data_IF_481386092427
#
_entry.id   IF_481386092427
#
_cell.length_a   1.000
_cell.length_b   1.000
_cell.length_c   1.000
_cell.angle_alpha   90.00
_cell.angle_beta   90.00
_cell.angle_gamma   90.00
#
_symmetry.space_group_name_H-M   'P 1'
#
loop_
_entity.id
_entity.type
_entity.pdbx_description
1 polymer ?
2 water ?
#
# COMPACT_ATOMS: atom_id res chain seq x y z
N UNK A 1 -9.10 15.47 0.57
CA UNK A 1 -8.72 16.62 -0.30
C UNK A 1 -8.35 17.86 0.56
N UNK A 2 -7.44 18.68 0.06
CA UNK A 2 -6.85 19.75 0.83
C UNK A 2 -7.48 21.10 0.44
N UNK A 3 -7.30 22.12 1.27
CA UNK A 3 -7.68 23.49 0.87
C UNK A 3 -6.66 24.16 -0.08
N UNK A 4 -7.14 24.72 -1.20
CA UNK A 4 -6.31 25.58 -2.06
C UNK A 4 -7.08 26.88 -2.31
N UNK A 5 -6.36 27.98 -2.20
CA UNK A 5 -6.94 29.29 -2.42
C UNK A 5 -6.99 29.65 -3.92
N UNK A 6 -8.21 29.71 -4.45
CA UNK A 6 -8.48 30.14 -5.83
C UNK A 6 -7.63 31.29 -6.36
N UNK A 7 -7.61 32.41 -5.64
CA UNK A 7 -6.84 33.54 -6.16
C UNK A 7 -5.34 33.35 -6.42
N UNK A 8 -4.75 32.32 -5.81
CA UNK A 8 -3.27 32.31 -5.66
C UNK A 8 -2.52 31.34 -6.54
N UNK A 9 -3.23 30.69 -7.48
CA UNK A 9 -2.64 29.68 -8.34
C UNK A 9 -2.50 30.06 -9.80
N UNK A 10 -1.74 29.25 -10.53
CA UNK A 10 -1.53 29.42 -11.94
C UNK A 10 -1.91 28.09 -12.63
N UNK A 11 -2.71 28.17 -13.68
CA UNK A 11 -3.07 26.97 -14.43
C UNK A 11 -1.88 26.56 -15.29
N UNK A 12 -1.37 25.34 -15.10
CA UNK A 12 -0.19 24.82 -15.84
C UNK A 12 -0.44 23.59 -16.75
N UNK A 13 -1.62 23.02 -16.64
CA UNK A 13 -2.13 22.04 -17.60
C UNK A 13 -3.64 22.08 -17.48
N UNK A 14 -4.34 21.22 -18.24
CA UNK A 14 -5.78 21.20 -18.25
C UNK A 14 -6.36 21.13 -16.85
N UNK A 15 -5.80 20.24 -16.03
CA UNK A 15 -6.36 20.02 -14.70
C UNK A 15 -5.28 20.17 -13.61
N UNK A 16 -4.20 20.88 -13.94
CA UNK A 16 -3.14 21.20 -12.96
C UNK A 16 -3.11 22.68 -12.62
N UNK A 17 -3.22 22.99 -11.33
CA UNK A 17 -3.00 24.33 -10.79
C UNK A 17 -1.86 24.27 -9.81
N UNK A 18 -0.98 25.26 -9.89
CA UNK A 18 0.17 25.35 -9.03
C UNK A 18 -0.04 26.59 -8.12
N UNK A 19 0.34 26.48 -6.86
CA UNK A 19 0.04 27.51 -5.84
C UNK A 19 1.35 27.89 -5.17
N UNK A 20 1.35 28.84 -4.22
CA UNK A 20 2.63 29.30 -3.67
C UNK A 20 3.40 28.15 -3.01
N UNK A 21 2.66 27.30 -2.32
CA UNK A 21 3.31 26.22 -1.55
C UNK A 21 2.67 24.87 -1.85
N UNK A 22 2.23 24.67 -3.10
CA UNK A 22 1.63 23.36 -3.43
C UNK A 22 1.15 23.25 -4.85
N UNK A 23 0.56 22.10 -5.17
CA UNK A 23 -0.14 21.98 -6.46
C UNK A 23 -1.33 21.02 -6.32
N UNK A 24 -2.33 21.22 -7.18
CA UNK A 24 -3.54 20.40 -7.23
C UNK A 24 -3.72 19.89 -8.65
N UNK A 25 -3.68 18.58 -8.82
CA UNK A 25 -3.86 17.99 -10.14
C UNK A 25 -5.10 17.10 -10.14
N UNK A 26 -6.13 17.55 -10.84
CA UNK A 26 -7.41 16.80 -10.85
C UNK A 26 -7.47 15.69 -11.92
N UNK A 27 -6.49 15.65 -12.82
CA UNK A 27 -6.38 14.52 -13.74
C UNK A 27 -5.85 13.29 -12.99
N UNK A 28 -4.75 13.48 -12.28
CA UNK A 28 -4.11 12.40 -11.54
C UNK A 28 -4.56 12.29 -10.09
N UNK A 29 -5.42 13.21 -9.64
CA UNK A 29 -5.90 13.27 -8.25
C UNK A 29 -4.68 13.28 -7.30
N UNK A 30 -3.76 14.24 -7.50
CA UNK A 30 -2.55 14.39 -6.66
C UNK A 30 -2.60 15.82 -6.13
N UNK A 31 -2.57 15.96 -4.81
CA UNK A 31 -2.65 17.27 -4.16
C UNK A 31 -1.60 17.21 -3.10
N UNK A 32 -0.76 18.24 -3.06
CA UNK A 32 0.31 18.32 -2.08
C UNK A 32 0.55 19.80 -1.71
N UNK A 33 0.79 20.05 -0.43
CA UNK A 33 1.24 21.37 0.05
C UNK A 33 2.40 21.13 0.99
N UNK A 34 3.30 22.11 1.14
CA UNK A 34 4.44 21.93 2.04
C UNK A 34 4.53 23.10 2.98
N UNK A 35 5.12 22.84 4.15
CA UNK A 35 5.27 23.84 5.25
C UNK A 35 6.69 23.72 5.75
N UNK A 36 7.29 24.81 6.25
CA UNK A 36 8.60 24.70 6.81
C UNK A 36 9.61 25.15 5.78
N UNK A 37 10.69 24.39 5.61
CA UNK A 37 11.68 24.77 4.59
C UNK A 37 11.17 24.58 3.14
N UNK A 38 11.79 25.27 2.18
CA UNK A 38 11.37 25.31 0.79
C UNK A 38 11.37 23.88 0.20
N UNK A 39 10.26 23.47 -0.40
CA UNK A 39 10.22 22.19 -1.10
C UNK A 39 9.80 22.38 -2.55
N UNK A 40 9.91 23.58 -3.10
CA UNK A 40 9.39 23.80 -4.47
C UNK A 40 10.00 22.91 -5.54
N UNK A 41 11.29 22.60 -5.44
CA UNK A 41 11.92 21.73 -6.44
C UNK A 41 11.44 20.26 -6.35
N UNK A 42 11.12 19.79 -5.14
CA UNK A 42 10.46 18.47 -5.01
C UNK A 42 9.11 18.50 -5.76
N UNK A 43 8.35 19.57 -5.60
CA UNK A 43 7.06 19.65 -6.27
C UNK A 43 7.23 19.71 -7.80
N UNK A 44 8.25 20.46 -8.25
CA UNK A 44 8.57 20.51 -9.69
C UNK A 44 8.91 19.15 -10.25
N UNK A 45 9.72 18.41 -9.51
CA UNK A 45 10.07 17.05 -9.94
C UNK A 45 8.83 16.14 -10.01
N UNK A 46 7.93 16.27 -9.05
CA UNK A 46 6.67 15.49 -9.07
C UNK A 46 5.83 15.82 -10.32
N UNK A 47 5.75 17.10 -10.69
CA UNK A 47 4.99 17.56 -11.88
C UNK A 47 5.60 16.98 -13.15
N UNK A 48 6.92 17.12 -13.28
CA UNK A 48 7.67 16.51 -14.38
C UNK A 48 7.36 15.03 -14.52
N UNK A 49 7.46 14.30 -13.41
CA UNK A 49 7.22 12.88 -13.44
C UNK A 49 5.77 12.55 -13.83
N UNK A 50 4.80 13.34 -13.36
CA UNK A 50 3.40 13.13 -13.68
C UNK A 50 3.08 13.28 -15.20
N UNK A 51 3.76 14.23 -15.86
CA UNK A 51 3.46 14.62 -17.23
C UNK A 51 4.47 14.09 -18.25
N UNK A 52 5.57 13.54 -17.76
CA UNK A 52 6.58 12.87 -18.59
C UNK A 52 5.97 11.88 -19.59
N UNK A 53 5.04 11.01 -19.13
CA UNK A 53 4.41 10.09 -20.10
C UNK A 53 3.69 10.76 -21.27
N UNK A 54 3.03 11.90 -21.07
CA UNK A 54 2.38 12.60 -22.18
C UNK A 54 3.35 13.43 -23.02
N UNK A 55 4.41 13.98 -22.42
CA UNK A 55 5.29 14.93 -23.14
C UNK A 55 6.62 14.40 -23.68
N UNK A 56 7.09 13.27 -23.16
CA UNK A 56 8.51 12.91 -23.35
C UNK A 56 9.42 13.83 -22.54
N UNK A 57 10.74 13.57 -22.57
CA UNK A 57 11.59 14.22 -21.57
C UNK A 57 12.31 15.53 -21.96
N UNK A 58 12.14 15.89 -23.23
CA UNK A 58 12.36 17.25 -23.72
C UNK A 58 11.86 18.58 -23.16
N UNK A 59 10.58 18.79 -23.33
CA UNK A 59 9.91 20.04 -23.00
C UNK A 59 8.69 19.37 -22.36
N UNK A 60 8.61 19.53 -21.05
CA UNK A 60 7.40 19.15 -20.34
C UNK A 60 6.77 20.46 -19.95
N UNK A 61 5.79 20.87 -20.76
CA UNK A 61 5.12 22.16 -20.60
C UNK A 61 4.71 22.56 -19.14
N UNK A 62 3.91 21.70 -18.44
CA UNK A 62 3.49 22.05 -17.07
C UNK A 62 4.63 22.28 -16.13
N UNK A 63 5.70 21.49 -16.26
CA UNK A 63 6.96 21.67 -15.53
C UNK A 63 7.66 23.00 -15.85
N UNK A 64 7.71 23.35 -17.13
CA UNK A 64 8.23 24.67 -17.52
C UNK A 64 7.37 25.82 -17.01
N UNK A 65 6.05 25.68 -17.12
CA UNK A 65 5.09 26.65 -16.60
C UNK A 65 5.26 26.89 -15.06
N UNK A 66 5.39 25.79 -14.31
CA UNK A 66 5.48 25.86 -12.86
C UNK A 66 6.82 26.52 -12.49
N UNK A 67 7.88 26.20 -13.24
CA UNK A 67 9.21 26.84 -13.02
C UNK A 67 9.16 28.36 -13.23
N UNK A 68 8.45 28.78 -14.26
CA UNK A 68 8.23 30.20 -14.55
C UNK A 68 7.43 30.85 -13.40
N UNK A 69 6.34 30.20 -12.98
CA UNK A 69 5.53 30.66 -11.87
C UNK A 69 6.34 30.85 -10.57
N UNK A 70 7.16 29.85 -10.22
CA UNK A 70 7.93 29.90 -8.99
C UNK A 70 9.30 30.61 -9.13
N UNK A 71 9.64 31.00 -10.36
CA UNK A 71 10.96 31.57 -10.73
C UNK A 71 12.11 30.69 -10.25
N UNK A 72 12.09 29.44 -10.69
CA UNK A 72 13.08 28.48 -10.26
C UNK A 72 13.78 27.89 -11.48
N UNK A 73 15.10 27.75 -11.37
CA UNK A 73 15.91 27.09 -12.38
C UNK A 73 16.07 25.62 -12.03
N UNK A 74 15.65 24.76 -12.95
CA UNK A 74 15.80 23.32 -12.75
C UNK A 74 15.70 22.58 -14.07
N UNK A 75 16.75 21.88 -14.44
CA UNK A 75 16.81 21.20 -15.73
C UNK A 75 16.15 19.84 -15.63
N UNK A 76 15.27 19.51 -16.59
CA UNK A 76 14.55 18.22 -16.60
C UNK A 76 15.47 17.02 -16.45
N UNK A 77 16.66 17.17 -17.01
CA UNK A 77 17.69 16.14 -17.02
C UNK A 77 18.16 15.82 -15.61
N UNK A 78 17.99 16.77 -14.71
CA UNK A 78 18.36 16.58 -13.30
C UNK A 78 17.36 15.67 -12.58
N UNK A 79 16.19 15.43 -13.19
CA UNK A 79 15.10 14.67 -12.53
C UNK A 79 15.12 13.19 -12.90
N UNK A 80 15.68 12.40 -12.01
CA UNK A 80 15.90 10.97 -12.28
C UNK A 80 15.44 10.12 -11.09
N UNK A 81 15.15 8.83 -11.34
CA UNK A 81 14.74 7.91 -10.27
C UNK A 81 15.80 7.65 -9.19
N UNK A 85 17.17 1.83 -0.27
CA UNK A 85 16.13 2.76 0.16
C UNK A 85 15.55 2.40 1.56
N UNK A 86 16.42 2.52 2.55
CA UNK A 86 16.12 3.07 3.90
C UNK A 86 15.26 2.38 4.99
N UNK A 87 15.45 2.85 6.22
CA UNK A 87 15.47 1.98 7.41
C UNK A 87 14.47 2.26 8.52
N UNK A 88 13.41 1.43 8.59
CA UNK A 88 12.34 1.56 9.57
C UNK A 88 12.81 1.36 11.01
N UNK A 89 12.23 2.11 11.94
CA UNK A 89 12.54 1.99 13.37
C UNK A 89 11.48 1.08 13.97
N UNK A 90 11.94 0.03 14.64
CA UNK A 90 11.02 -0.97 15.20
C UNK A 90 10.30 -0.39 16.41
N UNK A 91 11.04 0.38 17.21
CA UNK A 91 10.51 1.09 18.38
C UNK A 91 11.23 2.42 18.54
N UNK A 92 10.44 3.50 18.54
CA UNK A 92 11.00 4.83 18.76
C UNK A 92 10.52 5.36 20.12
N UNK A 93 11.44 5.93 20.89
CA UNK A 93 11.17 6.40 22.25
C UNK A 93 10.16 7.53 22.24
N UNK A 94 9.34 7.60 23.29
CA UNK A 94 8.44 8.74 23.52
C UNK A 94 9.16 10.07 23.36
N UNK A 95 10.44 10.09 23.72
CA UNK A 95 11.26 11.29 23.68
C UNK A 95 11.48 11.80 22.26
N UNK A 96 11.83 10.88 21.35
CA UNK A 96 11.97 11.15 19.92
C UNK A 96 10.63 11.61 19.34
N UNK A 97 9.57 10.87 19.61
CA UNK A 97 8.21 11.24 19.19
C UNK A 97 7.88 12.66 19.67
N UNK A 98 8.14 12.91 20.95
CA UNK A 98 7.93 14.23 21.54
C UNK A 98 8.76 15.34 20.89
N UNK A 99 10.01 15.06 20.56
CA UNK A 99 10.86 16.09 19.90
C UNK A 99 10.44 16.35 18.44
N UNK A 100 10.04 15.28 17.76
CA UNK A 100 9.46 15.38 16.41
C UNK A 100 8.15 16.15 16.43
N UNK A 101 7.31 15.91 17.42
CA UNK A 101 6.10 16.71 17.61
C UNK A 101 6.40 18.21 17.82
N UNK A 102 7.48 18.51 18.56
CA UNK A 102 7.93 19.90 18.69
C UNK A 102 8.45 20.51 17.37
N UNK A 103 9.08 19.70 16.50
CA UNK A 103 9.41 20.20 15.15
C UNK A 103 8.13 20.59 14.40
N UNK A 104 7.08 19.76 14.53
CA UNK A 104 5.79 20.06 13.90
C UNK A 104 5.30 21.44 14.36
N UNK A 105 5.26 21.68 15.67
CA UNK A 105 4.89 23.02 16.22
C UNK A 105 5.68 24.19 15.68
N UNK A 106 6.99 24.03 15.52
CA UNK A 106 7.79 25.06 14.92
C UNK A 106 7.44 25.35 13.45
N UNK A 107 7.05 24.30 12.72
CA UNK A 107 6.71 24.42 11.28
C UNK A 107 5.39 25.15 11.06
N UNK A 108 4.48 24.98 12.00
CA UNK A 108 3.15 25.60 11.93
C UNK A 108 2.28 25.18 10.70
N UNK A 109 1.92 23.87 10.64
CA UNK A 109 1.02 23.35 9.61
C UNK A 109 -0.44 23.75 9.84
N UNK A 110 -1.26 23.78 8.77
CA UNK A 110 -2.65 24.24 8.93
C UNK A 110 -3.60 23.18 9.46
N UNK A 111 -3.08 22.01 9.81
CA UNK A 111 -3.89 20.97 10.43
C UNK A 111 -3.07 20.17 11.44
N UNK A 112 -3.78 19.34 12.21
CA UNK A 112 -3.18 18.45 13.18
C UNK A 112 -2.35 17.36 12.52
N UNK A 113 -1.12 17.23 12.96
CA UNK A 113 -0.23 16.16 12.59
C UNK A 113 0.11 15.44 13.90
N UNK A 114 -0.20 14.16 13.98
CA UNK A 114 0.27 13.42 15.13
C UNK A 114 1.34 12.46 14.71
N UNK A 115 2.56 12.79 15.09
CA UNK A 115 3.73 12.00 14.74
C UNK A 115 3.58 10.53 15.15
N UNK A 116 2.89 10.25 16.27
CA UNK A 116 2.78 8.87 16.79
C UNK A 116 1.97 7.92 15.87
N UNK A 117 1.23 8.49 14.93
CA UNK A 117 0.56 7.70 13.92
C UNK A 117 1.44 7.42 12.68
N UNK A 118 2.62 8.01 12.64
CA UNK A 118 3.51 7.88 11.47
C UNK A 118 4.41 6.65 11.57
N UNK A 119 4.85 6.18 10.40
CA UNK A 119 5.97 5.27 10.36
C UNK A 119 7.29 6.05 10.39
N UNK A 120 8.21 5.65 11.27
CA UNK A 120 9.45 6.39 11.47
C UNK A 120 10.62 5.65 10.88
N UNK A 121 11.47 6.38 10.17
CA UNK A 121 12.67 5.81 9.57
C UNK A 121 13.90 6.59 10.00
N UNK A 122 15.02 5.90 10.18
CA UNK A 122 16.28 6.62 10.43
C UNK A 122 17.03 6.78 9.10
N UNK A 123 17.46 8.00 8.82
CA UNK A 123 18.24 8.28 7.64
C UNK A 123 19.58 8.88 8.05
N UNK A 124 20.46 9.09 7.06
CA UNK A 124 21.75 9.69 7.34
C UNK A 124 21.62 11.11 7.82
N UNK A 125 20.43 11.69 7.75
CA UNK A 125 20.24 13.09 8.09
C UNK A 125 19.33 13.33 9.31
N UNK A 126 18.83 12.25 9.91
CA UNK A 126 17.88 12.37 11.03
C UNK A 126 16.66 11.50 10.76
N UNK A 127 15.56 11.78 11.44
CA UNK A 127 14.35 10.96 11.33
C UNK A 127 13.42 11.48 10.24
N UNK A 128 12.78 10.51 9.57
CA UNK A 128 11.75 10.71 8.54
C UNK A 128 10.49 10.05 9.05
N UNK A 129 9.40 10.81 9.07
CA UNK A 129 8.13 10.29 9.54
C UNK A 129 7.19 10.27 8.37
N UNK A 130 6.69 9.09 8.04
CA UNK A 130 5.75 8.93 6.92
C UNK A 130 4.36 8.57 7.49
N UNK A 131 3.41 9.51 7.34
CA UNK A 131 2.01 9.33 7.71
C UNK A 131 1.14 9.01 6.50
N UNK A 132 -0.13 8.74 6.72
CA UNK A 132 -1.05 8.48 5.58
C UNK A 132 -1.43 9.76 4.82
N UNK A 133 -1.30 10.92 5.45
CA UNK A 133 -1.55 12.22 4.78
C UNK A 133 -0.43 13.24 4.92
N UNK A 134 0.71 12.82 5.44
CA UNK A 134 1.83 13.71 5.65
C UNK A 134 3.18 13.02 5.66
N UNK A 135 4.23 13.81 5.42
CA UNK A 135 5.61 13.41 5.62
C UNK A 135 6.38 14.55 6.29
N UNK A 136 7.12 14.20 7.35
CA UNK A 136 8.05 15.17 7.94
C UNK A 136 9.42 14.65 7.59
N UNK A 137 10.22 15.42 6.86
CA UNK A 137 11.57 14.99 6.50
C UNK A 137 12.63 15.68 7.36
N UNK A 138 13.83 15.09 7.44
CA UNK A 138 14.86 15.68 8.24
C UNK A 138 15.51 16.94 7.66
N UNK A 139 15.00 17.46 6.54
CA UNK A 139 15.41 18.75 6.03
C UNK A 139 14.48 19.84 6.44
N UNK A 140 13.57 19.50 7.33
CA UNK A 140 12.67 20.47 7.90
C UNK A 140 11.45 20.86 7.11
N UNK A 141 10.99 19.93 6.27
CA UNK A 141 9.85 20.18 5.40
C UNK A 141 8.76 19.20 5.78
N UNK A 142 7.55 19.73 5.87
CA UNK A 142 6.37 18.94 6.15
C UNK A 142 5.45 19.00 4.91
N UNK A 143 5.22 17.84 4.31
CA UNK A 143 4.34 17.72 3.16
C UNK A 143 2.98 17.21 3.65
N UNK A 144 1.90 17.74 3.10
CA UNK A 144 0.56 17.19 3.42
C UNK A 144 -0.02 16.88 2.06
N UNK A 145 -0.77 15.78 1.97
CA UNK A 145 -1.25 15.33 0.68
C UNK A 145 -2.61 14.61 0.80
N UNK A 146 -3.29 14.36 -0.32
CA UNK A 146 -4.71 13.98 -0.24
C UNK A 146 -4.92 12.46 -0.11
N UNK A 147 -3.93 11.63 -0.45
CA UNK A 147 -4.11 10.17 -0.32
C UNK A 147 -2.75 9.51 -0.05
N UNK A 148 -2.73 8.31 0.61
CA UNK A 148 -1.43 7.80 1.08
C UNK A 148 -0.40 7.51 0.03
N UNK A 149 -0.84 7.17 -1.20
CA UNK A 149 0.11 6.81 -2.25
C UNK A 149 0.93 8.01 -2.75
N UNK A 150 0.47 9.22 -2.41
CA UNK A 150 1.30 10.42 -2.78
C UNK A 150 2.67 10.34 -2.05
N UNK A 151 2.73 9.65 -0.92
CA UNK A 151 3.99 9.55 -0.16
C UNK A 151 5.18 9.15 -1.04
N UNK A 152 5.02 8.10 -1.85
CA UNK A 152 6.14 7.60 -2.69
C UNK A 152 6.63 8.60 -3.73
N UNK A 153 5.70 9.38 -4.26
CA UNK A 153 6.00 10.43 -5.23
C UNK A 153 6.93 11.50 -4.62
N UNK A 154 6.71 11.79 -3.34
CA UNK A 154 7.55 12.72 -2.56
C UNK A 154 8.86 12.10 -2.16
N UNK A 155 8.80 10.88 -1.63
CA UNK A 155 9.96 10.21 -1.05
C UNK A 155 11.07 10.06 -2.08
N UNK A 156 10.68 9.97 -3.35
CA UNK A 156 11.63 9.80 -4.48
C UNK A 156 12.59 11.01 -4.63
N UNK A 157 12.14 12.18 -4.20
CA UNK A 157 12.83 13.44 -4.53
C UNK A 157 13.30 14.24 -3.33
N UNK A 158 12.99 13.77 -2.13
CA UNK A 158 13.29 14.63 -0.96
C UNK A 158 14.74 14.69 -0.60
N UNK A 159 15.55 13.83 -1.22
CA UNK A 159 16.98 13.79 -0.88
C UNK A 159 17.80 14.63 -1.83
N UNK A 160 17.18 15.00 -2.94
CA UNK A 160 17.84 15.69 -4.03
C UNK A 160 17.92 17.23 -3.90
N UNK A 161 17.11 17.86 -3.05
CA UNK A 161 17.03 19.35 -3.07
C UNK A 161 16.81 20.14 -1.75
N UNK B 1 -18.89 -14.28 -3.31
CA UNK B 1 -18.99 -12.95 -2.57
C UNK B 1 -19.51 -13.12 -1.13
N UNK B 2 -18.77 -12.55 -0.17
CA UNK B 2 -18.67 -13.08 1.18
C UNK B 2 -19.26 -12.14 2.23
N UNK B 3 -19.59 -12.67 3.41
CA UNK B 3 -20.01 -11.85 4.55
C UNK B 3 -18.82 -11.19 5.30
N UNK B 4 -18.89 -9.90 5.60
CA UNK B 4 -17.86 -9.27 6.45
C UNK B 4 -18.58 -8.41 7.48
N UNK B 5 -18.14 -8.50 8.72
CA UNK B 5 -18.73 -7.74 9.79
C UNK B 5 -18.10 -6.36 9.93
N UNK B 6 -18.86 -5.33 9.56
CA UNK B 6 -18.57 -3.97 10.10
C UNK B 6 -18.94 -4.00 11.58
N UNK B 7 -18.13 -3.47 12.47
CA UNK B 7 -16.81 -2.91 12.22
C UNK B 7 -15.93 -3.75 13.11
N UNK B 8 -15.71 -4.96 12.66
CA UNK B 8 -14.62 -5.79 13.16
C UNK B 8 -13.39 -5.54 12.28
N UNK B 9 -13.42 -4.47 11.45
CA UNK B 9 -12.37 -4.24 10.46
C UNK B 9 -11.70 -2.88 10.53
N UNK B 10 -10.59 -2.73 9.82
CA UNK B 10 -9.83 -1.48 9.74
C UNK B 10 -9.67 -1.05 8.29
N UNK B 11 -9.99 0.21 7.98
CA UNK B 11 -9.77 0.76 6.63
C UNK B 11 -8.27 0.96 6.41
N UNK B 12 -7.73 0.35 5.35
CA UNK B 12 -6.28 0.40 5.06
C UNK B 12 -5.96 1.04 3.69
N UNK B 13 -6.99 1.31 2.91
CA UNK B 13 -6.90 2.12 1.68
C UNK B 13 -8.28 2.63 1.40
N UNK B 14 -8.45 3.40 0.33
CA UNK B 14 -9.78 3.97 -0.02
C UNK B 14 -10.90 2.89 -0.04
N UNK B 15 -10.62 1.76 -0.68
CA UNK B 15 -11.61 0.69 -0.81
C UNK B 15 -11.13 -0.67 -0.23
N UNK B 16 -10.16 -0.62 0.67
CA UNK B 16 -9.64 -1.83 1.35
C UNK B 16 -10.00 -1.82 2.81
N UNK B 17 -10.69 -2.88 3.26
CA UNK B 17 -10.87 -3.06 4.69
C UNK B 17 -10.28 -4.41 5.13
N UNK B 18 -9.58 -4.42 6.27
CA UNK B 18 -8.92 -5.62 6.76
C UNK B 18 -9.71 -6.04 8.05
N UNK B 19 -9.83 -7.36 8.24
CA UNK B 19 -10.61 -7.93 9.35
C UNK B 19 -9.77 -8.98 10.07
N UNK B 20 -10.29 -9.51 11.17
CA UNK B 20 -9.48 -10.53 11.92
C UNK B 20 -8.94 -11.69 11.08
N UNK B 21 -9.80 -12.19 10.19
CA UNK B 21 -9.48 -13.36 9.38
C UNK B 21 -9.71 -13.15 7.89
N UNK B 22 -9.55 -11.93 7.40
CA UNK B 22 -9.67 -11.74 5.96
C UNK B 22 -9.54 -10.27 5.54
N UNK B 23 -9.80 -10.00 4.26
CA UNK B 23 -9.87 -8.59 3.81
C UNK B 23 -10.85 -8.46 2.66
N UNK B 24 -11.38 -7.26 2.48
CA UNK B 24 -12.29 -7.00 1.36
C UNK B 24 -11.82 -5.74 0.66
N UNK B 25 -11.53 -5.88 -0.62
CA UNK B 25 -11.05 -4.80 -1.42
C UNK B 25 -12.01 -4.58 -2.56
N UNK B 26 -12.76 -3.48 -2.46
CA UNK B 26 -13.74 -3.15 -3.48
C UNK B 26 -13.17 -2.42 -4.69
N UNK B 27 -11.91 -2.05 -4.67
CA UNK B 27 -11.27 -1.49 -5.87
C UNK B 27 -10.88 -2.60 -6.85
N UNK B 28 -10.19 -3.60 -6.32
CA UNK B 28 -9.83 -4.73 -7.14
C UNK B 28 -10.88 -5.86 -7.16
N UNK B 29 -11.98 -5.72 -6.41
CA UNK B 29 -12.98 -6.82 -6.22
C UNK B 29 -12.28 -8.11 -5.78
N UNK B 30 -11.50 -8.02 -4.71
CA UNK B 30 -10.81 -9.19 -4.14
C UNK B 30 -11.32 -9.32 -2.72
N UNK B 31 -11.94 -10.48 -2.44
CA UNK B 31 -12.40 -10.76 -1.08
C UNK B 31 -11.83 -12.11 -0.64
N UNK B 32 -11.21 -12.14 0.52
CA UNK B 32 -10.67 -13.43 0.98
C UNK B 32 -10.90 -13.52 2.49
N UNK B 33 -11.23 -14.73 2.94
CA UNK B 33 -11.28 -15.05 4.36
C UNK B 33 -10.62 -16.41 4.60
N UNK B 34 -10.10 -16.65 5.80
CA UNK B 34 -9.46 -17.95 6.08
C UNK B 34 -9.96 -18.56 7.38
N UNK B 35 -9.86 -19.89 7.47
CA UNK B 35 -10.35 -20.70 8.62
C UNK B 35 -9.25 -21.74 8.91
N UNK B 36 -9.13 -22.15 10.16
CA UNK B 36 -8.15 -23.21 10.56
C UNK B 36 -6.90 -22.49 11.03
N UNK B 37 -5.74 -22.90 10.56
CA UNK B 37 -4.48 -22.31 11.05
C UNK B 37 -4.29 -20.88 10.46
N UNK B 38 -3.49 -20.07 11.13
CA UNK B 38 -3.26 -18.69 10.80
C UNK B 38 -2.68 -18.51 9.36
N UNK B 39 -3.28 -17.63 8.59
CA UNK B 39 -2.80 -17.29 7.24
C UNK B 39 -2.68 -15.78 7.10
N UNK B 40 -2.56 -15.04 8.21
CA UNK B 40 -2.54 -13.55 8.09
C UNK B 40 -1.39 -13.05 7.23
N UNK B 41 -0.24 -13.72 7.30
CA UNK B 41 0.90 -13.32 6.49
C UNK B 41 0.64 -13.57 5.01
N UNK B 42 -0.13 -14.62 4.69
CA UNK B 42 -0.49 -14.83 3.28
C UNK B 42 -1.32 -13.61 2.82
N UNK B 43 -2.27 -13.19 3.65
CA UNK B 43 -3.17 -12.07 3.30
C UNK B 43 -2.37 -10.77 3.13
N UNK B 44 -1.40 -10.57 4.03
CA UNK B 44 -0.46 -9.44 3.98
C UNK B 44 0.29 -9.34 2.67
N UNK B 45 0.88 -10.47 2.25
CA UNK B 45 1.59 -10.57 0.95
C UNK B 45 0.66 -10.27 -0.23
N UNK B 46 -0.59 -10.77 -0.13
CA UNK B 46 -1.62 -10.42 -1.18
C UNK B 46 -1.86 -8.92 -1.29
N UNK B 47 -1.99 -8.25 -0.13
CA UNK B 47 -2.30 -6.81 -0.07
C UNK B 47 -1.08 -6.04 -0.62
N UNK B 48 0.11 -6.45 -0.23
CA UNK B 48 1.37 -5.86 -0.73
C UNK B 48 1.43 -5.94 -2.25
N UNK B 49 1.19 -7.15 -2.77
CA UNK B 49 1.11 -7.33 -4.20
C UNK B 49 0.04 -6.49 -4.93
N UNK B 50 -1.16 -6.38 -4.35
CA UNK B 50 -2.24 -5.64 -4.97
C UNK B 50 -1.91 -4.14 -5.14
N UNK B 51 -1.28 -3.59 -4.12
CA UNK B 51 -1.01 -2.13 -4.03
C UNK B 51 0.40 -1.69 -4.42
N UNK B 52 1.33 -2.63 -4.53
CA UNK B 52 2.70 -2.29 -4.97
C UNK B 52 2.76 -1.36 -6.23
N UNK B 53 1.97 -1.61 -7.30
CA UNK B 53 2.02 -0.73 -8.51
C UNK B 53 1.74 0.76 -8.27
N UNK B 54 0.87 1.08 -7.30
CA UNK B 54 0.53 2.47 -6.91
C UNK B 54 1.48 3.04 -5.86
N UNK B 55 2.32 2.19 -5.32
CA UNK B 55 3.22 2.61 -4.28
C UNK B 55 4.66 2.34 -4.74
N UNK B 56 5.41 1.57 -3.94
CA UNK B 56 6.81 1.32 -4.22
C UNK B 56 7.37 0.34 -3.19
N UNK B 57 8.47 -0.33 -3.54
CA UNK B 57 9.04 -1.35 -2.65
C UNK B 57 9.49 -0.82 -1.31
N UNK B 58 9.87 0.46 -1.24
CA UNK B 58 10.27 1.10 0.01
C UNK B 58 9.13 1.34 0.97
N UNK B 59 7.89 1.36 0.48
CA UNK B 59 6.76 1.74 1.31
C UNK B 59 5.43 1.50 0.60
N UNK B 60 4.60 0.63 1.19
CA UNK B 60 3.26 0.34 0.70
C UNK B 60 2.33 0.56 1.87
N UNK B 61 1.61 1.68 1.86
CA UNK B 61 0.81 2.06 3.02
C UNK B 61 -0.22 0.98 3.49
N UNK B 62 -1.06 0.44 2.57
CA UNK B 62 -2.08 -0.52 3.09
C UNK B 62 -1.48 -1.77 3.76
N UNK B 63 -0.31 -2.21 3.27
CA UNK B 63 0.49 -3.31 3.86
C UNK B 63 1.04 -2.96 5.24
N UNK B 64 1.61 -1.76 5.38
CA UNK B 64 1.98 -1.25 6.73
C UNK B 64 0.79 -1.15 7.70
N UNK B 65 -0.34 -0.67 7.20
CA UNK B 65 -1.54 -0.47 8.04
C UNK B 65 -2.15 -1.83 8.49
N UNK B 66 -2.18 -2.78 7.56
CA UNK B 66 -2.61 -4.15 7.85
C UNK B 66 -1.66 -4.83 8.87
N UNK B 67 -0.35 -4.71 8.69
CA UNK B 67 0.63 -5.25 9.65
C UNK B 67 0.42 -4.73 11.07
N UNK B 68 0.14 -3.42 11.18
CA UNK B 68 -0.23 -2.85 12.47
C UNK B 68 -1.57 -3.39 13.04
N UNK B 69 -2.44 -3.48 12.29
CA UNK B 69 -3.70 -4.08 12.70
C UNK B 69 -3.52 -5.52 13.14
N UNK B 70 -2.93 -6.31 12.52
CA UNK B 70 -2.73 -7.70 12.90
C UNK B 70 -1.57 -7.89 13.87
N UNK B 71 -0.83 -6.82 14.15
CA UNK B 71 0.40 -6.89 14.93
C UNK B 71 1.35 -7.97 14.47
N UNK B 72 1.73 -7.91 13.18
CA UNK B 72 2.61 -8.86 12.57
C UNK B 72 3.79 -8.08 12.02
N UNK B 73 4.96 -8.71 12.04
CA UNK B 73 6.18 -8.21 11.42
C UNK B 73 6.52 -9.01 10.18
N UNK B 74 6.69 -8.31 9.07
CA UNK B 74 7.00 -8.91 7.81
C UNK B 74 7.51 -7.79 6.94
N UNK B 75 8.71 -7.95 6.40
CA UNK B 75 9.30 -6.89 5.61
C UNK B 75 8.96 -7.13 4.15
N UNK B 76 8.59 -6.04 3.46
CA UNK B 76 8.27 -6.07 2.03
C UNK B 76 9.25 -6.88 1.23
N UNK B 77 10.51 -6.90 1.70
CA UNK B 77 11.64 -7.63 1.06
C UNK B 77 11.37 -9.12 0.91
N UNK B 78 10.74 -9.69 1.94
CA UNK B 78 10.36 -11.10 2.02
C UNK B 78 9.24 -11.49 1.04
N UNK B 79 8.61 -10.50 0.41
CA UNK B 79 7.46 -10.83 -0.43
C UNK B 79 7.84 -11.06 -1.90
N UNK B 80 7.95 -12.34 -2.22
CA UNK B 80 8.32 -12.81 -3.53
C UNK B 80 7.45 -13.99 -3.83
N UNK B 81 6.85 -13.97 -5.01
CA UNK B 81 5.96 -15.03 -5.46
C UNK B 81 6.75 -16.29 -5.79
N UNK B 84 2.56 -20.32 -8.59
CA UNK B 84 2.26 -21.75 -8.49
C UNK B 84 2.62 -22.52 -9.77
N UNK B 85 3.10 -23.75 -9.62
CA UNK B 85 3.62 -24.52 -10.75
C UNK B 85 3.28 -26.03 -10.80
N UNK B 86 2.55 -26.56 -9.83
CA UNK B 86 2.20 -27.99 -9.77
C UNK B 86 1.00 -28.43 -10.62
N UNK B 87 0.93 -29.72 -10.94
CA UNK B 87 -0.13 -30.30 -11.80
C UNK B 87 -1.07 -31.23 -11.04
N UNK B 88 -2.37 -31.24 -11.41
CA UNK B 88 -3.37 -32.00 -10.67
C UNK B 88 -3.28 -33.50 -10.91
N UNK B 89 -3.67 -34.28 -9.91
CA UNK B 89 -3.81 -35.71 -10.11
C UNK B 89 -5.11 -35.98 -10.89
N UNK B 90 -4.99 -36.85 -11.90
CA UNK B 90 -6.08 -37.17 -12.82
C UNK B 90 -7.26 -37.78 -12.09
N UNK B 91 -6.96 -38.70 -11.17
CA UNK B 91 -7.99 -39.38 -10.40
C UNK B 91 -7.58 -39.50 -8.94
N UNK B 92 -8.51 -39.19 -8.05
CA UNK B 92 -8.27 -39.24 -6.60
C UNK B 92 -9.18 -40.28 -5.95
N UNK B 93 -8.60 -41.06 -5.04
CA UNK B 93 -9.33 -42.13 -4.34
C UNK B 93 -10.43 -41.55 -3.47
N UNK B 94 -11.64 -42.10 -3.64
CA UNK B 94 -12.83 -41.69 -2.90
C UNK B 94 -12.58 -41.61 -1.39
N UNK B 95 -11.55 -42.34 -0.92
CA UNK B 95 -11.15 -42.27 0.47
C UNK B 95 -10.38 -40.98 0.81
N UNK B 96 -9.53 -40.53 -0.11
CA UNK B 96 -8.82 -39.27 0.08
C UNK B 96 -9.85 -38.12 0.16
N UNK B 97 -10.78 -38.08 -0.79
CA UNK B 97 -11.85 -37.06 -0.79
C UNK B 97 -12.63 -37.06 0.53
N UNK B 98 -12.96 -38.26 1.04
CA UNK B 98 -13.66 -38.39 2.31
C UNK B 98 -12.83 -37.86 3.47
N UNK B 99 -11.54 -38.14 3.46
CA UNK B 99 -10.64 -37.66 4.51
C UNK B 99 -10.45 -36.16 4.42
N UNK B 100 -10.41 -35.62 3.20
CA UNK B 100 -10.28 -34.16 3.02
C UNK B 100 -11.56 -33.47 3.44
N UNK B 101 -12.71 -34.05 3.09
CA UNK B 101 -14.00 -33.54 3.58
C UNK B 101 -14.05 -33.54 5.11
N UNK B 102 -13.50 -34.57 5.75
CA UNK B 102 -13.37 -34.56 7.23
C UNK B 102 -12.49 -33.44 7.78
N UNK B 103 -11.38 -33.13 7.10
CA UNK B 103 -10.53 -31.99 7.51
C UNK B 103 -11.35 -30.71 7.41
N UNK B 104 -12.16 -30.57 6.35
CA UNK B 104 -13.10 -29.41 6.22
C UNK B 104 -13.96 -29.28 7.49
N UNK B 105 -14.64 -30.38 7.86
CA UNK B 105 -15.42 -30.42 9.11
C UNK B 105 -14.68 -29.94 10.37
N UNK B 106 -13.43 -30.37 10.56
CA UNK B 106 -12.64 -29.98 11.72
C UNK B 106 -12.30 -28.47 11.73
N UNK B 107 -12.16 -27.89 10.55
CA UNK B 107 -11.83 -26.47 10.37
C UNK B 107 -13.04 -25.54 10.64
N UNK B 108 -14.24 -26.06 10.36
CA UNK B 108 -15.50 -25.39 10.67
C UNK B 108 -15.68 -24.07 9.86
N UNK B 109 -15.81 -24.17 8.51
CA UNK B 109 -16.04 -22.98 7.69
C UNK B 109 -17.48 -22.52 7.79
N UNK B 110 -17.75 -21.26 7.43
CA UNK B 110 -19.13 -20.75 7.47
C UNK B 110 -20.00 -21.08 6.25
N UNK B 111 -19.50 -21.87 5.29
CA UNK B 111 -20.26 -22.33 4.15
C UNK B 111 -19.87 -23.76 3.79
N UNK B 112 -20.69 -24.39 2.97
CA UNK B 112 -20.37 -25.74 2.50
C UNK B 112 -19.27 -25.70 1.46
N UNK B 113 -18.29 -26.56 1.69
CA UNK B 113 -17.15 -26.73 0.81
C UNK B 113 -17.30 -28.15 0.30
N UNK B 114 -17.34 -28.30 -1.01
CA UNK B 114 -17.41 -29.65 -1.55
C UNK B 114 -16.10 -29.98 -2.25
N UNK B 115 -15.31 -30.80 -1.57
CA UNK B 115 -13.98 -31.20 -2.00
C UNK B 115 -14.03 -31.84 -3.37
N UNK B 116 -15.16 -32.48 -3.69
CA UNK B 116 -15.31 -33.22 -4.94
C UNK B 116 -15.36 -32.30 -6.18
N UNK B 117 -15.48 -30.99 -5.94
CA UNK B 117 -15.53 -30.00 -7.01
C UNK B 117 -14.20 -29.25 -7.16
N UNK B 118 -13.20 -29.64 -6.38
CA UNK B 118 -11.88 -29.03 -6.46
C UNK B 118 -10.97 -29.85 -7.37
N UNK B 119 -9.91 -29.21 -7.88
CA UNK B 119 -8.76 -29.92 -8.39
C UNK B 119 -7.89 -30.31 -7.21
N UNK B 120 -7.38 -31.53 -7.22
CA UNK B 120 -6.57 -32.00 -6.13
C UNK B 120 -5.12 -32.12 -6.60
N UNK B 121 -4.20 -31.69 -5.75
CA UNK B 121 -2.77 -31.72 -6.04
C UNK B 121 -2.06 -32.45 -4.93
N UNK B 122 -1.15 -33.33 -5.32
CA UNK B 122 -0.32 -33.99 -4.34
C UNK B 122 0.93 -33.18 -4.19
N UNK B 123 1.25 -32.75 -2.98
CA UNK B 123 2.47 -31.99 -2.73
C UNK B 123 3.33 -32.71 -1.69
N UNK B 124 4.50 -32.15 -1.42
CA UNK B 124 5.43 -32.72 -0.45
C UNK B 124 4.91 -32.62 0.97
N UNK B 125 3.83 -31.86 1.17
CA UNK B 125 3.24 -31.66 2.52
C UNK B 125 1.89 -32.32 2.67
N UNK B 126 1.39 -32.92 1.59
CA UNK B 126 0.06 -33.52 1.58
C UNK B 126 -0.79 -32.94 0.47
N UNK B 127 -2.11 -33.11 0.56
CA UNK B 127 -3.00 -32.73 -0.51
C UNK B 127 -3.37 -31.24 -0.44
N UNK B 128 -3.53 -30.65 -1.62
CA UNK B 128 -3.96 -29.26 -1.77
C UNK B 128 -5.17 -29.31 -2.64
N UNK B 129 -6.30 -28.78 -2.17
CA UNK B 129 -7.52 -28.82 -2.98
C UNK B 129 -7.82 -27.40 -3.41
N UNK B 130 -7.93 -27.17 -4.71
CA UNK B 130 -8.21 -25.79 -5.21
C UNK B 130 -9.53 -25.82 -5.95
N UNK B 131 -10.50 -25.11 -5.40
CA UNK B 131 -11.83 -24.93 -6.01
C UNK B 131 -11.98 -23.55 -6.62
N UNK B 132 -13.15 -23.27 -7.16
CA UNK B 132 -13.42 -21.99 -7.78
C UNK B 132 -13.55 -20.88 -6.75
N UNK B 133 -13.93 -21.25 -5.53
CA UNK B 133 -14.15 -20.28 -4.46
C UNK B 133 -13.44 -20.67 -3.14
N UNK B 134 -12.64 -21.73 -3.18
CA UNK B 134 -11.92 -22.14 -1.99
C UNK B 134 -10.59 -22.81 -2.26
N UNK B 135 -9.71 -22.79 -1.25
CA UNK B 135 -8.51 -23.64 -1.22
C UNK B 135 -8.39 -24.29 0.14
N UNK B 136 -8.24 -25.61 0.16
CA UNK B 136 -7.78 -26.27 1.39
C UNK B 136 -6.31 -26.64 1.23
N UNK B 137 -5.45 -26.17 2.12
CA UNK B 137 -4.01 -26.44 1.99
C UNK B 137 -3.51 -27.44 3.05
N UNK B 138 -2.35 -28.08 2.81
CA UNK B 138 -1.88 -29.08 3.76
C UNK B 138 -1.24 -28.51 5.03
N UNK B 139 -1.34 -27.20 5.22
CA UNK B 139 -0.97 -26.57 6.48
C UNK B 139 -2.19 -26.37 7.36
N UNK B 140 -3.32 -26.90 6.92
CA UNK B 140 -4.56 -26.84 7.69
C UNK B 140 -5.29 -25.50 7.66
N UNK B 141 -5.14 -24.80 6.55
CA UNK B 141 -5.81 -23.51 6.32
C UNK B 141 -6.78 -23.71 5.18
N UNK B 142 -7.96 -23.13 5.34
CA UNK B 142 -8.96 -23.13 4.32
C UNK B 142 -9.24 -21.68 3.94
N UNK B 143 -9.05 -21.34 2.67
CA UNK B 143 -9.31 -19.96 2.19
C UNK B 143 -10.61 -20.00 1.42
N UNK B 144 -11.43 -18.96 1.57
CA UNK B 144 -12.61 -18.82 0.78
C UNK B 144 -12.49 -17.43 0.13
N UNK B 145 -12.98 -17.30 -1.08
CA UNK B 145 -12.76 -16.07 -1.89
C UNK B 145 -13.86 -15.93 -2.92
N UNK B 146 -13.96 -14.74 -3.51
CA UNK B 146 -15.17 -14.34 -4.25
C UNK B 146 -15.13 -14.70 -5.72
N UNK B 147 -13.94 -14.95 -6.30
CA UNK B 147 -13.85 -15.26 -7.73
C UNK B 147 -12.66 -16.13 -8.01
N UNK B 148 -12.73 -16.97 -9.08
CA UNK B 148 -11.67 -17.95 -9.31
C UNK B 148 -10.27 -17.41 -9.47
N UNK B 149 -10.08 -16.19 -10.01
CA UNK B 149 -8.72 -15.64 -10.18
C UNK B 149 -8.03 -15.40 -8.84
N UNK B 150 -8.79 -15.31 -7.75
CA UNK B 150 -8.07 -15.12 -6.45
C UNK B 150 -7.24 -16.36 -6.01
N UNK B 151 -7.60 -17.55 -6.51
CA UNK B 151 -6.88 -18.76 -6.16
C UNK B 151 -5.41 -18.64 -6.47
N UNK B 152 -5.06 -18.15 -7.67
CA UNK B 152 -3.66 -17.96 -8.01
C UNK B 152 -2.90 -16.96 -7.13
N UNK B 153 -3.59 -15.95 -6.62
CA UNK B 153 -3.00 -14.93 -5.74
C UNK B 153 -2.62 -15.48 -4.38
N UNK B 154 -3.43 -16.41 -3.88
CA UNK B 154 -3.14 -17.13 -2.63
C UNK B 154 -2.03 -18.12 -2.83
N UNK B 155 -2.11 -18.94 -3.89
CA UNK B 155 -1.16 -20.01 -4.16
C UNK B 155 0.29 -19.56 -4.28
N UNK B 156 0.47 -18.32 -4.71
CA UNK B 156 1.79 -17.69 -4.71
C UNK B 156 2.51 -17.73 -3.38
N UNK B 157 1.75 -17.65 -2.30
CA UNK B 157 2.32 -17.41 -0.98
C UNK B 157 2.02 -18.48 0.10
N UNK B 158 1.23 -19.51 -0.23
CA UNK B 158 0.81 -20.49 0.78
C UNK B 158 1.96 -21.27 1.40
N UNK B 159 3.12 -21.18 0.77
CA UNK B 159 4.37 -21.60 1.40
C UNK B 159 5.12 -20.46 2.05
N UNK B 160 5.36 -20.68 3.33
CA UNK B 160 5.36 -19.66 4.37
C UNK B 160 3.99 -19.53 5.04
N UNK B 161 3.73 -18.53 5.88
CA UNK B 161 3.36 -17.17 5.58
C UNK B 161 1.96 -17.42 6.13
#
# INVERSE_FOLDING_TARGET
>A
DLYFQGGSGMQCEEKLEVFENGFKDEKFNVEVKFYGNDARKVLLAMIYELYLPEYGREYVYPFECAKEFWNIYLEGEEIQDEEFQLKPIKFTSEQVIKKLQEEIKKIKPPLEIKIEEAKIYKTKEGYLAVGNYFILDPRGRLFIFNKPSIANKILKYIWKW
>B
DLYFQGGSGMQCEEKLEVFENGFKDEKFNVEVKFYGNDARKVLLAMIYELYLPEYGREYVYPFECAKEFWNIYLEGEEIQDEEFQLKPIKFTSEQVIKKLQEEIKKIKPPLEIKIEEAKIYKTKEGYLAVGNYFILDPRGRLFIFNKPSIANKILKYIWKW
#
